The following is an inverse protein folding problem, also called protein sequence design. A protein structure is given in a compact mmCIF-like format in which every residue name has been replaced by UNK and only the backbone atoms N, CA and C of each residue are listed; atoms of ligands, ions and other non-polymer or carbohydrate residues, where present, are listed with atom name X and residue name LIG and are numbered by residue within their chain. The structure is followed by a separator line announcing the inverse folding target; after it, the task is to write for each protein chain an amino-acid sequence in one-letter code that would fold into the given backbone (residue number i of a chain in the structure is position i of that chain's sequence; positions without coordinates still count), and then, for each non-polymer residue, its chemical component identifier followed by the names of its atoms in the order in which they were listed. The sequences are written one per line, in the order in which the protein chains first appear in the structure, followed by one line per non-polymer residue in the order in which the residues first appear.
data_IF_692508374797
#
_entry.id   IF_692508374797
#
_cell.length_a   1.000
_cell.length_b   1.000
_cell.length_c   1.000
_cell.angle_alpha   90.00
_cell.angle_beta   90.00
_cell.angle_gamma   90.00
#
_symmetry.space_group_name_H-M   'P 1'
#
loop_
_entity.id
_entity.type
_entity.pdbx_description
1 polymer ?
#
# COMPACT_ATOMS: atom_id res chain seq x y z
N UNK A 1 13.10 -9.33 -10.21
CA UNK A 1 12.49 -10.32 -11.29
C UNK A 1 13.23 -11.64 -11.93
N UNK A 2 14.61 -11.09 -12.37
CA UNK A 2 15.40 -12.27 -12.56
C UNK A 2 15.33 -13.61 -11.91
N UNK A 3 15.14 -13.26 -10.36
CA UNK A 3 15.57 -14.78 -9.29
C UNK A 3 14.20 -15.89 -9.41
N UNK A 4 13.11 -14.47 -9.48
CA UNK A 4 12.00 -15.10 -9.38
C UNK A 4 11.19 -15.81 -10.50
N UNK A 5 11.60 -15.25 -11.28
CA UNK A 5 10.72 -16.04 -13.04
C UNK A 5 11.29 -17.12 -13.01
N UNK A 6 12.58 -17.54 -12.81
CA UNK A 6 13.24 -18.96 -12.73
C UNK A 6 12.66 -19.88 -11.89
N UNK A 7 12.38 -19.28 -11.00
CA UNK A 7 11.52 -20.32 -9.73
C UNK A 7 10.21 -20.26 -9.86
N UNK A 8 9.42 -19.82 -11.08
CA UNK A 8 8.01 -19.51 -10.83
C UNK A 8 7.57 -19.33 -9.11
N UNK A 9 8.35 -18.68 -8.53
CA UNK A 9 7.88 -18.18 -7.26
C UNK A 9 8.47 -16.93 -6.74
N UNK A 10 7.45 -16.01 -6.18
CA UNK A 10 7.79 -14.35 -5.91
C UNK A 10 6.34 -13.83 -5.49
N UNK A 11 6.91 -12.39 -4.49
CA UNK A 11 6.05 -11.65 -4.65
C UNK A 11 6.71 -9.99 -4.45
N UNK A 12 5.51 -9.18 -5.05
CA UNK A 12 6.40 -7.97 -4.84
C UNK A 12 5.03 -6.88 -4.93
N UNK A 13 5.21 -6.37 -3.59
CA UNK A 13 4.44 -5.35 -2.92
C UNK A 13 4.43 -4.15 -3.33
N UNK A 14 3.87 -3.30 -4.11
CA UNK A 14 3.83 -1.87 -4.19
C UNK A 14 2.95 -0.85 -3.01
N UNK A 15 3.71 -0.31 -2.32
CA UNK A 15 3.23 0.85 -1.40
C UNK A 15 2.63 1.72 -2.25
N UNK A 16 1.32 2.22 -2.12
CA UNK A 16 0.30 2.93 -2.33
C UNK A 16 0.25 4.03 -1.15
N UNK A 17 -0.81 5.16 -1.30
CA UNK A 17 -1.32 5.92 -0.44
C UNK A 17 -2.70 6.63 -0.89
N UNK A 18 -3.23 7.45 -0.25
CA UNK A 18 -4.18 8.18 -0.88
C UNK A 18 -4.11 8.65 -2.36
N UNK A 19 -3.00 9.43 -2.01
CA UNK A 19 -2.60 9.95 -3.50
C UNK A 19 -2.33 9.08 -5.16
N UNK A 20 -2.46 7.16 -4.86
CA UNK A 20 -2.55 6.53 -5.85
C UNK A 20 -4.04 6.58 -6.61
N UNK A 21 -4.95 6.78 -5.77
CA UNK A 21 -6.39 7.10 -6.09
C UNK A 21 -7.04 8.75 -6.41
N UNK A 22 -6.83 9.32 -5.75
CA UNK A 22 -7.27 10.58 -5.47
C UNK A 22 -6.26 11.92 -5.75
N UNK A 23 -6.17 13.00 -6.40
CA UNK A 23 -5.50 14.17 -6.35
C UNK A 23 -5.91 14.96 -5.17
N UNK A 24 -5.09 15.89 -5.32
CA UNK A 24 -5.35 17.22 -3.89
C UNK A 24 -4.75 17.84 -4.59
N UNK A 25 -5.47 19.21 -4.15
CA UNK A 25 -4.22 20.20 -3.87
C UNK A 25 -3.23 20.61 -3.33
N UNK A 26 -2.31 21.15 -3.75
CA UNK A 26 -0.99 21.16 -3.43
C UNK A 26 0.09 20.00 -3.33
N UNK A 27 -0.72 18.81 -4.32
CA UNK A 27 0.21 17.36 -4.11
C UNK A 27 0.42 16.93 -5.78
N UNK A 28 -0.02 17.88 -6.97
CA UNK A 28 0.37 17.46 -8.20
C UNK A 28 1.08 16.67 -8.59
N UNK A 29 2.66 16.89 -7.86
CA UNK A 29 3.51 15.41 -8.39
C UNK A 29 3.67 14.40 -7.70
N UNK A 30 3.38 14.65 -6.11
CA UNK A 30 3.25 13.23 -5.61
C UNK A 30 1.74 12.26 -6.17
N UNK A 31 1.25 13.07 -6.38
CA UNK A 31 -0.21 11.97 -6.81
C UNK A 31 0.24 11.66 -8.40
N UNK A 32 0.98 12.33 -9.06
CA UNK A 32 1.10 11.77 -10.26
C UNK A 32 2.23 10.61 -10.01
N UNK A 33 2.73 10.69 -9.40
CA UNK A 33 3.82 9.64 -9.22
C UNK A 33 3.49 8.94 -8.66
N UNK A 34 2.15 8.61 -7.49
CA UNK A 34 2.07 7.40 -6.91
C UNK A 34 0.86 6.71 -7.89
N UNK A 35 0.06 7.75 -9.00
CA UNK A 35 -0.79 6.88 -9.54
C UNK A 35 -0.71 6.26 -10.95
N UNK A 36 0.94 6.97 -11.12
CA UNK A 36 2.15 6.60 -11.92
C UNK A 36 2.48 4.85 -11.60
N UNK A 37 3.00 4.77 -10.30
CA UNK A 37 3.42 3.75 -9.70
C UNK A 37 2.46 2.48 -10.09
N UNK A 38 0.91 3.06 -9.38
CA UNK A 38 -0.05 2.46 -9.36
C UNK A 38 -0.52 1.22 -10.72
N UNK A 39 -0.50 2.37 -11.45
CA UNK A 39 -0.42 1.58 -13.45
C UNK A 39 0.39 1.28 -13.47
N UNK A 40 1.96 0.93 -13.14
CA UNK A 40 3.07 0.11 -13.39
C UNK A 40 2.87 -1.10 -12.18
N UNK A 41 2.47 -1.07 -11.46
CA UNK A 41 1.90 -2.59 -10.71
C UNK A 41 0.94 -3.00 -11.09
N UNK A 42 0.05 -2.54 -11.61
CA UNK A 42 -1.30 -3.55 -12.55
C UNK A 42 -0.55 -3.86 -13.95
N UNK A 43 0.15 -3.24 -14.86
CA UNK A 43 1.00 -3.59 -16.11
C UNK A 43 1.92 -5.25 -15.25
N UNK A 44 2.76 -4.84 -14.39
CA UNK A 44 3.40 -5.67 -13.95
C UNK A 44 2.83 -7.06 -13.69
N UNK A 45 1.70 -6.95 -12.65
CA UNK A 45 0.73 -7.97 -12.63
C UNK A 45 0.48 -8.82 -13.55
N UNK A 46 -0.37 -8.12 -14.67
CA UNK A 46 -0.53 -8.82 -15.67
C UNK A 46 0.18 -9.92 -16.40
N UNK A 47 1.39 -9.11 -16.42
CA UNK A 47 2.66 -9.72 -17.25
C UNK A 47 3.67 -10.56 -16.10
N UNK A 48 3.28 -10.84 -15.02
CA UNK A 48 3.86 -11.39 -14.30
C UNK A 48 3.33 -12.90 -13.42
N UNK A 49 2.18 -12.77 -13.24
CA UNK A 49 0.94 -14.07 -12.89
C UNK A 49 1.25 -15.05 -13.60
N UNK A 50 1.55 -15.33 -14.89
CA UNK A 50 1.28 -15.96 -15.71
C UNK A 50 3.03 -17.13 -15.57
N UNK A 51 3.45 -15.88 -15.44
CA UNK A 51 5.09 -16.68 -14.81
C UNK A 51 5.17 -17.33 -13.11
N UNK A 52 3.84 -16.97 -12.69
CA UNK A 52 4.12 -17.85 -11.07
C UNK A 52 4.62 -16.60 -10.27
N UNK A 53 4.59 -15.06 -10.32
CA UNK A 53 5.18 -14.21 -9.66
C UNK A 53 4.02 -13.14 -9.22
N UNK A 54 3.29 -13.36 -7.71
CA UNK A 54 2.33 -12.33 -7.26
C UNK A 54 3.19 -11.02 -7.25
N UNK A 55 1.91 -9.90 -7.52
CA UNK A 55 2.00 -8.31 -7.95
C UNK A 55 1.04 -8.13 -7.14
N UNK A 56 1.57 -6.98 -5.87
CA UNK A 56 0.03 -6.30 -5.68
C UNK A 56 0.20 -4.99 -5.04
N UNK A 57 -1.05 -4.36 -5.05
CA UNK A 57 -0.63 -2.71 -4.99
C UNK A 57 -1.42 -2.35 -3.15
N UNK A 58 -0.43 -2.34 -2.35
CA UNK A 58 -1.34 -1.79 -1.42
C UNK A 58 -1.41 -0.48 -1.13
N UNK A 59 -2.85 0.18 -1.34
CA UNK A 59 -3.26 1.89 -0.70
C UNK A 59 -2.75 1.45 0.67
N UNK A 60 -2.07 2.67 1.23
CA UNK A 60 -2.10 3.19 2.55
C UNK A 60 -2.62 4.30 2.82
N UNK A 61 -4.08 4.71 2.86
CA UNK A 61 -4.76 5.52 2.93
C UNK A 61 -5.01 6.05 4.37
N UNK A 62 -4.19 6.66 5.24
CA UNK A 62 -3.79 7.43 6.64
C UNK A 62 -2.91 7.44 6.91
N UNK A 63 -2.20 8.28 8.03
CA UNK A 63 -1.63 8.59 8.49
C UNK A 63 -0.90 7.50 9.42
N UNK A 64 0.49 6.85 8.80
CA UNK A 64 0.93 6.02 9.93
C UNK A 64 1.62 6.66 11.29
N UNK A 65 1.20 5.68 12.38
CA UNK A 65 1.89 6.26 13.68
C UNK A 65 3.40 6.08 13.75
N UNK A 66 4.54 6.52 12.85
CA UNK A 66 6.29 6.79 12.69
C UNK A 66 6.43 7.93 13.38
N UNK A 67 7.83 8.00 14.25
CA UNK A 67 8.28 8.52 14.87
C UNK A 67 8.07 10.07 14.09
N UNK A 68 8.30 10.38 12.22
CA UNK A 68 8.81 11.48 11.37
C UNK A 68 7.27 12.02 11.59
N UNK A 69 5.84 11.12 11.66
CA UNK A 69 4.84 11.68 11.18
C UNK A 69 4.37 12.12 13.02
N UNK A 70 4.81 11.73 14.13
CA UNK A 70 4.59 12.24 15.88
C UNK A 70 5.43 13.49 15.75
N UNK A 71 6.48 13.48 15.45
CA UNK A 71 7.39 15.12 14.83
C UNK A 71 6.65 16.01 14.32
N UNK A 72 6.20 15.78 13.33
CA UNK A 72 5.72 16.94 12.49
C UNK A 72 4.53 17.35 12.48
N UNK A 73 3.69 16.32 12.89
CA UNK A 73 2.38 16.85 13.55
C UNK A 73 1.85 16.54 14.92
N UNK A 74 2.58 16.50 15.53
CA UNK A 74 2.19 15.79 17.21
C UNK A 74 0.45 16.75 17.54
N UNK A 75 -0.09 17.54 17.45
CA UNK A 75 -1.33 17.86 17.47
C UNK A 75 -2.34 16.87 17.10
N UNK A 76 -2.05 16.65 15.51
CA UNK A 76 -2.99 15.74 14.84
C UNK A 76 -3.20 14.45 15.50
N UNK A 77 -1.60 14.03 15.72
CA UNK A 77 -1.00 12.63 16.54
C UNK A 77 -1.93 12.06 17.70
N UNK A 78 -1.67 13.05 18.45
CA UNK A 78 -2.59 13.03 19.87
C UNK A 78 -4.19 13.01 19.74
N UNK A 79 -4.69 13.72 18.72
CA UNK A 79 -5.71 13.81 18.41
C UNK A 79 -6.24 12.36 18.10
N UNK A 80 -5.81 12.16 17.51
CA UNK A 80 -5.86 10.95 16.35
C UNK A 80 -5.74 9.82 17.18
N UNK A 81 -4.85 9.29 18.19
CA UNK A 81 -4.31 8.54 19.06
C UNK A 81 -5.66 7.96 20.22
N UNK A 82 -6.27 9.16 20.55
CA UNK A 82 -7.92 9.27 21.56
C UNK A 82 -8.57 8.52 20.49
N UNK A 83 -8.67 8.45 19.28
CA UNK A 83 -9.98 7.57 18.77
C UNK A 83 -9.32 6.62 17.79
N UNK A 84 -8.05 6.06 18.19
CA UNK A 84 -7.64 5.25 17.18
C UNK A 84 -7.42 5.00 15.91
N UNK A 85 -7.39 6.59 15.24
CA UNK A 85 -7.13 7.20 14.24
C UNK A 85 -5.94 7.18 13.56
N UNK A 86 -4.81 6.55 14.11
CA UNK A 86 -3.67 6.32 13.59
C UNK A 86 -3.14 4.70 12.78
N UNK A 87 -2.88 4.45 11.87
CA UNK A 87 -2.27 3.34 11.11
C UNK A 87 -1.14 2.69 12.45
N UNK A 88 -0.89 1.75 12.54
CA UNK A 88 0.06 1.06 13.09
C UNK A 88 0.69 0.15 12.26
N UNK A 89 2.34 0.69 12.06
CA UNK A 89 3.36 -0.18 11.19
C UNK A 89 2.75 -1.81 11.27
N UNK A 90 2.73 -2.45 12.39
CA UNK A 90 2.73 -3.94 12.50
C UNK A 90 1.35 -4.62 11.94
N UNK A 91 -0.06 -3.47 12.53
CA UNK A 91 -1.24 -3.85 11.51
C UNK A 91 -1.24 -3.85 10.23
N UNK A 92 -0.82 -2.66 9.46
CA UNK A 92 -0.22 -2.93 8.14
C UNK A 92 0.50 -4.07 7.87
N UNK A 93 1.80 -4.21 8.52
CA UNK A 93 2.53 -5.40 8.14
C UNK A 93 1.65 -6.94 8.23
N UNK A 94 1.13 -6.92 8.84
CA UNK A 94 0.21 -8.19 8.61
C UNK A 94 -0.57 -8.17 7.09
N UNK A 95 -1.13 -7.63 6.52
CA UNK A 95 -1.85 -7.55 5.51
C UNK A 95 -0.92 -7.53 4.41
N UNK A 96 0.37 -7.15 4.35
CA UNK A 96 1.50 -7.61 3.44
C UNK A 96 1.91 -8.90 3.94
N UNK A 97 1.99 -9.49 4.74
CA UNK A 97 2.27 -11.10 5.21
C UNK A 97 1.21 -12.21 4.77
N UNK A 98 -0.14 -11.09 4.58
CA UNK A 98 -1.38 -12.05 4.18
C UNK A 98 -1.46 -12.24 2.60
N UNK A 99 -0.36 -10.86 1.92
CA UNK A 99 -1.16 -10.98 0.51
C UNK A 99 0.31 -12.06 0.61
N UNK A 100 1.55 -11.74 1.08
CA UNK A 100 2.79 -13.22 0.32
C UNK A 100 2.27 -14.96 0.91
N UNK A 101 1.36 -14.97 1.42
CA UNK A 101 0.67 -16.01 1.98
C UNK A 101 -0.03 -16.85 0.63
N UNK A 102 -0.87 -15.96 0.04
CA UNK A 102 -2.15 -15.67 -0.84
C UNK A 102 -1.77 -17.61 -1.56
N UNK A 103 -2.68 -18.33 -1.90
CA UNK A 103 -2.93 -19.29 -3.05
C UNK A 103 -2.80 -19.06 -4.17
N UNK A 104 -1.94 -19.21 -4.78
CA UNK A 104 -2.38 -18.47 -6.60
C UNK A 104 -3.75 -18.76 -7.26
N UNK A 105 -4.27 -19.12 -6.32
CA UNK A 105 -6.02 -19.36 -7.62
C UNK A 105 -6.72 -18.30 -6.71
N UNK A 106 -6.02 -17.02 -5.99
CA UNK A 106 -6.83 -16.17 -5.07
C UNK A 106 -6.04 -14.89 -4.94
N UNK A 107 -4.97 -14.87 -5.83
CA UNK A 107 -4.12 -13.59 -5.35
C UNK A 107 -4.77 -12.30 -5.63
N UNK A 108 -4.73 -11.23 -4.50
CA UNK A 108 -5.27 -9.88 -4.16
C UNK A 108 -4.73 -9.34 -5.42
N UNK A 109 -4.64 -7.98 -6.28
CA UNK A 109 -4.03 -7.16 -7.03
C UNK A 109 -3.98 -6.01 -5.82
N UNK A 110 -5.03 -5.25 -5.48
CA UNK A 110 -5.21 -3.82 -4.66
C UNK A 110 -5.62 -4.21 -3.43
N UNK A 111 -5.15 -3.65 -2.76
CA UNK A 111 -5.72 -3.48 -1.39
C UNK A 111 -5.65 -2.34 -0.79
N UNK A 112 -6.86 -1.86 -0.18
CA UNK A 112 -7.14 -0.61 0.34
C UNK A 112 -7.02 -0.58 1.86
N UNK A 113 -6.30 -0.06 2.74
CA UNK A 113 -5.89 0.68 4.24
C UNK A 113 -6.05 1.30 4.63
N UNK A 114 -7.04 1.67 5.48
CA UNK A 114 -7.16 2.79 6.20
C UNK A 114 -8.26 2.78 7.31
N UNK A 115 -7.76 4.13 8.36
CA UNK A 115 -8.58 3.69 9.67
C UNK A 115 -9.56 3.75 9.52
N UNK A 116 -10.35 3.49 10.45
CA UNK A 116 -11.95 3.26 11.01
C UNK A 116 -12.69 4.81 10.27
N UNK A 117 -11.83 6.02 10.77
CA UNK A 117 -12.31 7.41 10.87
C UNK A 117 -11.97 8.21 9.81
N UNK A 118 -11.12 7.29 8.84
CA UNK A 118 -10.61 8.42 7.34
C UNK A 118 -12.08 8.87 6.63
N UNK A 119 -11.80 10.09 5.87
CA UNK A 119 -13.28 10.19 5.17
C UNK A 119 -12.79 10.16 4.02
N UNK A 120 -13.64 9.74 2.61
CA UNK A 120 -13.06 9.68 1.35
C UNK A 120 -14.37 9.50 0.36
#
# INVERSE_FOLDING_TARGET
TRKMIPRKKGTIIFTGATASIRGKEGFAAFSGAKQAKRALAQSMAKELAPKGIHVAHVIVDGAIDTPWVNKLFPEYVKEKKKIDGLMKPDDIAQNYLMIHNQPKNAWTFELDLRPWVETW
#
